data_IF_585600816322
#
_entry.id   IF_585600816322
#
_cell.length_a   1.000
_cell.length_b   1.000
_cell.length_c   1.000
_cell.angle_alpha   90.00
_cell.angle_beta   90.00
_cell.angle_gamma   90.00
#
_symmetry.space_group_name_H-M   'P 1'
#
loop_
_entity.id
_entity.type
_entity.pdbx_description
1 polymer ?
#
# COMPACT_ATOMS: atom_id res chain seq x y z
N UNK A 1 14.56 -22.52 -3.55
CA UNK A 1 14.84 -21.49 -2.66
C UNK A 1 14.73 -22.22 -1.75
N UNK A 2 16.11 -21.68 -0.85
CA UNK A 2 15.90 -22.13 0.79
C UNK A 2 14.82 -21.46 1.15
N UNK A 3 13.96 -22.14 2.17
CA UNK A 3 12.93 -21.09 2.94
C UNK A 3 13.82 -20.09 3.99
N UNK A 4 13.08 -18.81 4.08
CA UNK A 4 13.53 -17.72 4.49
C UNK A 4 12.03 -17.51 5.84
N UNK A 5 12.72 -18.13 7.15
CA UNK A 5 11.16 -18.21 8.20
C UNK A 5 11.02 -16.27 8.39
N UNK A 6 12.09 -15.32 8.47
CA UNK A 6 11.41 -13.97 8.80
C UNK A 6 10.71 -13.54 7.76
N UNK A 7 10.58 -13.92 6.33
CA UNK A 7 9.62 -13.69 5.62
C UNK A 7 8.19 -14.04 5.54
N UNK A 8 8.41 -15.30 6.00
CA UNK A 8 6.85 -15.71 6.51
C UNK A 8 6.46 -15.22 8.09
N UNK A 9 6.66 -15.26 8.87
CA UNK A 9 6.55 -14.31 9.91
C UNK A 9 5.82 -12.23 9.10
N UNK A 10 6.81 -11.86 8.54
CA UNK A 10 6.45 -10.75 7.72
C UNK A 10 5.11 -10.83 7.65
N UNK A 11 5.07 -11.46 6.61
CA UNK A 11 3.45 -12.08 6.17
C UNK A 11 2.77 -12.47 6.61
N UNK A 12 2.40 -12.99 7.95
CA UNK A 12 1.03 -13.37 8.30
C UNK A 12 0.87 -12.27 9.49
N UNK A 13 2.13 -11.45 10.07
CA UNK A 13 1.77 -10.33 10.51
C UNK A 13 1.67 -9.13 9.51
N UNK A 14 1.20 -8.95 8.36
CA UNK A 14 0.78 -8.12 7.31
C UNK A 14 -0.61 -8.44 6.80
N UNK A 15 -0.87 -9.83 7.15
CA UNK A 15 -1.91 -10.33 6.92
C UNK A 15 -3.08 -9.81 7.99
N UNK A 16 -2.60 -10.11 9.07
CA UNK A 16 -3.06 -9.94 10.56
C UNK A 16 -3.21 -8.30 10.55
N UNK A 17 -2.60 -7.79 10.21
CA UNK A 17 -2.67 -5.81 9.88
C UNK A 17 -3.63 -5.41 9.26
N UNK A 18 -3.67 -6.31 8.02
CA UNK A 18 -5.06 -6.21 6.62
C UNK A 18 -6.61 -6.34 7.59
N UNK A 19 -6.31 -7.34 8.06
CA UNK A 19 -7.40 -7.65 9.02
C UNK A 19 -7.92 -6.71 9.98
N UNK A 20 -7.30 -5.68 10.49
CA UNK A 20 -7.30 -4.93 11.98
C UNK A 20 -8.01 -3.80 11.04
N UNK A 21 -7.26 -3.90 9.88
CA UNK A 21 -7.72 -2.51 8.96
C UNK A 21 -9.09 -2.27 8.63
N UNK A 22 -9.58 -3.14 7.89
CA UNK A 22 -10.80 -4.00 7.67
C UNK A 22 -11.49 -3.71 8.84
N UNK A 23 -11.63 -4.61 9.88
CA UNK A 23 -12.32 -5.11 11.18
C UNK A 23 -12.59 -3.25 12.13
N UNK A 24 -11.47 -2.13 11.38
CA UNK A 24 -11.89 -0.97 12.25
C UNK A 24 -12.26 -0.31 11.05
N UNK A 25 -12.28 -0.51 9.91
CA UNK A 25 -13.06 0.49 8.74
C UNK A 25 -14.48 1.03 9.12
N UNK A 26 -14.97 -0.49 9.80
CA UNK A 26 -16.60 -0.21 10.04
C UNK A 26 -17.07 1.07 10.94
N UNK A 27 -15.94 1.19 11.78
CA UNK A 27 -16.23 2.23 12.87
C UNK A 27 -16.11 3.94 12.32
N UNK A 28 -15.96 3.80 11.41
CA UNK A 28 -16.10 4.85 9.80
C UNK A 28 -17.62 5.02 9.72
N UNK A 29 -18.57 4.95 10.95
CA UNK A 29 -20.19 5.28 10.73
C UNK A 29 -20.94 6.46 10.15
N UNK A 30 -19.98 6.91 8.00
CA UNK A 30 -20.85 7.83 7.59
C UNK A 30 -21.99 7.52 7.24
N UNK A 31 -23.02 8.35 6.76
CA UNK A 31 -23.85 7.71 6.15
C UNK A 31 -23.69 7.76 4.88
N UNK A 32 -24.50 6.69 4.46
CA UNK A 32 -24.28 5.85 3.00
C UNK A 32 -22.64 5.15 3.54
N UNK A 33 -22.01 4.56 4.21
CA UNK A 33 -21.23 3.72 4.59
C UNK A 33 -21.45 2.22 4.45
N UNK A 34 -21.30 1.83 3.10
CA UNK A 34 -21.32 0.01 2.69
C UNK A 34 -20.54 -0.88 3.40
N UNK A 35 -20.60 -1.88 3.85
CA UNK A 35 -19.80 -2.98 4.34
C UNK A 35 -17.78 -2.74 3.81
N UNK A 36 -17.66 -1.71 3.58
CA UNK A 36 -16.92 -1.40 3.01
C UNK A 36 -15.90 0.64 3.17
N UNK A 37 -14.53 0.71 3.47
CA UNK A 37 -14.61 2.49 3.85
C UNK A 37 -15.15 2.87 2.87
N UNK A 38 -16.22 3.69 3.15
CA UNK A 38 -17.18 4.98 2.17
C UNK A 38 -15.65 5.79 1.89
N UNK A 39 -16.38 6.94 0.94
CA UNK A 39 -15.82 8.32 0.72
C UNK A 39 -15.89 9.27 1.91
N UNK A 40 -16.46 8.47 2.93
CA UNK A 40 -16.95 9.59 4.37
C UNK A 40 -17.00 8.54 5.74
N UNK A 41 -16.24 9.65 6.96
CA UNK A 41 -15.67 8.26 7.94
C UNK A 41 -16.68 9.65 9.03
N UNK A 42 -17.57 8.87 9.78
CA UNK A 42 -17.96 9.87 11.17
C UNK A 42 -17.26 8.70 12.51
N UNK A 43 -17.01 9.66 13.45
CA UNK A 43 -17.00 8.92 14.90
C UNK A 43 -17.72 9.45 15.69
N UNK A 44 -18.60 8.83 16.14
CA UNK A 44 -19.27 8.87 17.59
C UNK A 44 -18.52 9.61 18.50
N UNK A 45 -17.76 9.39 19.03
CA UNK A 45 -17.07 10.03 20.56
C UNK A 45 -15.44 10.11 20.52
N UNK A 46 -14.86 10.41 21.45
CA UNK A 46 -13.32 10.20 21.27
C UNK A 46 -12.56 9.27 21.77
N UNK A 47 -13.43 8.43 22.36
CA UNK A 47 -12.64 6.77 22.69
C UNK A 47 -12.71 6.21 21.49
N UNK A 48 -13.95 6.54 20.21
CA UNK A 48 -14.09 5.62 18.92
C UNK A 48 -12.44 6.15 18.20
N UNK A 49 -12.64 7.62 18.49
CA UNK A 49 -11.16 8.40 17.49
C UNK A 49 -9.75 7.98 18.27
N UNK A 50 -10.12 8.09 19.64
CA UNK A 50 -8.52 7.06 20.14
C UNK A 50 -8.56 5.48 19.65
N UNK A 51 -9.38 4.97 19.20
CA UNK A 51 -9.39 3.38 19.32
C UNK A 51 -8.95 3.51 17.46
N UNK A 52 -9.66 3.77 16.85
CA UNK A 52 -9.82 3.82 15.42
C UNK A 52 -8.00 4.56 15.03
N UNK A 53 -7.63 5.42 15.57
CA UNK A 53 -6.02 6.31 15.06
C UNK A 53 -5.19 4.71 15.73
N UNK A 54 -5.67 4.52 16.72
CA UNK A 54 -4.65 3.17 16.86
C UNK A 54 -4.37 2.04 16.45
N UNK A 55 -5.65 1.17 15.74
CA UNK A 55 -5.75 0.22 15.15
C UNK A 55 -5.75 0.32 13.74
N UNK A 56 -6.01 1.30 13.02
CA UNK A 56 -6.37 1.88 11.64
C UNK A 56 -4.57 2.73 11.56
N UNK A 57 -4.19 3.20 12.11
CA UNK A 57 -2.91 4.27 12.23
C UNK A 57 -1.85 3.33 12.28
N UNK A 58 -1.78 2.45 13.12
CA UNK A 58 -0.91 1.08 13.37
C UNK A 58 -1.04 0.06 12.01
N UNK A 59 -2.01 0.06 11.37
CA UNK A 59 -1.98 -1.29 10.92
C UNK A 59 -1.51 -0.90 9.05
N UNK A 60 -1.38 0.93 9.19
CA UNK A 60 -1.61 1.26 7.71
C UNK A 60 0.00 0.74 7.32
N UNK A 61 1.22 0.45 8.19
CA UNK A 61 2.23 -0.58 7.53
C UNK A 61 2.18 -1.66 6.45
N UNK A 62 0.98 -2.51 6.96
CA UNK A 62 0.67 -3.98 6.18
C UNK A 62 1.12 -4.05 4.83
N UNK A 63 0.63 -2.58 4.10
CA UNK A 63 0.64 -2.56 2.66
C UNK A 63 2.02 -2.31 2.12
N UNK A 64 2.63 -1.48 2.89
CA UNK A 64 4.38 -1.07 2.40
C UNK A 64 4.79 -2.71 3.09
N UNK A 65 4.80 -3.69 3.58
CA UNK A 65 5.00 -4.65 4.49
C UNK A 65 5.04 -5.94 3.37
N UNK A 66 4.10 -5.95 2.65
CA UNK A 66 3.64 -6.52 1.67
C UNK A 66 4.72 -6.44 -0.09
N UNK A 67 4.59 -5.23 -0.04
CA UNK A 67 5.43 -5.07 -1.15
C UNK A 67 6.94 -4.88 -1.31
N UNK A 68 7.18 -5.17 0.33
CA UNK A 68 8.85 -5.03 0.73
C UNK A 68 9.15 -6.70 0.34
N UNK A 69 8.47 -7.19 1.14
CA UNK A 69 8.20 -8.97 1.19
C UNK A 69 8.67 -9.47 -0.66
N UNK A 70 7.25 -8.84 -1.54
CA UNK A 70 7.57 -8.98 -2.60
C UNK A 70 9.22 -9.21 -3.61
N UNK A 71 9.01 -7.68 -3.37
CA UNK A 71 10.95 -6.68 -3.66
C UNK A 71 11.33 -7.86 -3.66
N UNK A 72 11.61 -8.06 -1.86
CA UNK A 72 12.80 -8.75 -1.59
C UNK A 72 13.03 -9.91 -2.29
N UNK A 73 11.95 -10.79 -2.61
CA UNK A 73 11.76 -12.15 -3.21
C UNK A 73 12.07 -12.34 -4.49
N UNK A 74 12.12 -11.38 -4.88
CA UNK A 74 11.94 -11.15 -6.69
C UNK A 74 12.34 -10.50 -7.53
N UNK A 75 13.65 -9.39 -6.55
CA UNK A 75 14.22 -8.39 -6.82
C UNK A 75 16.41 -9.05 -6.57
N UNK A 76 17.12 -8.57 -7.02
CA UNK A 76 17.21 -8.29 -8.42
C UNK A 76 16.29 -9.61 -8.92
N UNK A 77 15.78 -10.09 -10.82
CA UNK A 77 15.49 -10.73 -11.20
C UNK A 77 17.01 -11.76 -11.00
N UNK A 78 16.45 -13.19 -11.56
CA UNK A 78 17.37 -14.15 -11.22
C UNK A 78 18.74 -13.86 -13.15
N UNK A 79 19.32 -14.28 -13.05
CA UNK A 79 20.67 -14.71 -14.28
C UNK A 79 19.82 -15.64 -15.23
N UNK A 80 20.03 -14.61 -16.61
CA UNK A 80 19.57 -15.69 -17.51
C UNK A 80 17.91 -15.73 -17.71
N UNK A 81 17.02 -15.01 -16.55
CA UNK A 81 15.69 -15.23 -16.99
C UNK A 81 15.42 -13.91 -17.95
N UNK A 82 14.34 -14.19 -18.66
CA UNK A 82 14.32 -12.88 -19.37
C UNK A 82 12.58 -12.54 -18.91
N UNK A 83 12.18 -11.11 -19.41
CA UNK A 83 11.14 -10.34 -18.75
C UNK A 83 9.87 -10.83 -18.79
N UNK A 84 10.04 -11.49 -20.20
CA UNK A 84 8.70 -12.15 -20.15
C UNK A 84 8.69 -13.88 -19.57
N UNK A 85 9.56 -14.68 -19.11
CA UNK A 85 9.23 -15.54 -18.19
C UNK A 85 8.93 -15.00 -16.91
N UNK A 86 9.76 -13.91 -16.27
CA UNK A 86 9.27 -13.48 -15.39
C UNK A 86 7.70 -12.97 -15.09
N UNK A 87 7.42 -12.26 -16.35
CA UNK A 87 5.59 -11.77 -16.39
C UNK A 87 4.56 -13.21 -16.30
N UNK A 88 5.19 -13.80 -17.23
CA UNK A 88 4.32 -15.19 -17.53
C UNK A 88 3.83 -16.03 -16.08
N UNK A 89 5.19 -16.18 -15.45
CA UNK A 89 4.98 -17.22 -14.63
C UNK A 89 4.11 -16.62 -13.10
N UNK A 90 4.38 -14.70 -13.40
CA UNK A 90 3.66 -13.90 -12.13
C UNK A 90 2.29 -13.92 -12.59
N UNK A 91 2.05 -13.68 -13.70
CA UNK A 91 0.29 -13.04 -13.85
C UNK A 91 -0.47 -14.22 -14.11
N UNK A 92 0.14 -15.35 -14.43
CA UNK A 92 -1.00 -16.96 -14.60
C UNK A 92 -1.03 -17.27 -13.18
N UNK A 93 -0.81 -16.61 -11.71
CA UNK A 93 -1.06 -16.66 -10.64
C UNK A 93 -2.04 -15.78 -10.23
N UNK A 94 -1.46 -14.66 -10.60
CA UNK A 94 -2.45 -13.53 -10.11
C UNK A 94 -3.84 -13.11 -10.87
N UNK A 95 -3.58 -12.89 -12.04
CA UNK A 95 -4.51 -12.59 -13.11
C UNK A 95 -5.20 -13.69 -13.08
N UNK A 96 -5.51 -14.88 -13.13
CA UNK A 96 -7.01 -15.69 -12.94
C UNK A 96 -7.61 -15.33 -11.94
N UNK A 97 -7.11 -15.30 -10.33
CA UNK A 97 -7.92 -15.39 -9.41
C UNK A 97 -8.51 -13.84 -8.71
N UNK A 98 -8.12 -13.15 -9.63
CA UNK A 98 -7.97 -11.63 -9.51
C UNK A 98 -9.07 -11.51 -10.60
N UNK A 99 -9.28 -11.61 -11.68
CA UNK A 99 -10.92 -12.00 -12.50
C UNK A 99 -12.16 -12.52 -12.13
N UNK A 100 -12.04 -13.32 -11.53
CA UNK A 100 -12.75 -14.00 -10.95
C UNK A 100 -13.26 -13.56 -9.75
N UNK A 101 -12.51 -13.05 -8.95
CA UNK A 101 -12.85 -12.25 -7.90
C UNK A 101 -13.63 -11.32 -8.11
N UNK A 102 -13.21 -10.42 -9.13
CA UNK A 102 -13.74 -8.83 -9.87
C UNK A 102 -15.23 -9.46 -10.78
N UNK A 103 -15.28 -10.73 -11.55
CA UNK A 103 -16.69 -10.79 -11.54
C UNK A 103 -17.50 -11.40 -10.50
N UNK A 104 -16.69 -12.46 -9.28
CA UNK A 104 -18.41 -12.52 -8.16
C UNK A 104 -18.57 -11.15 -7.77
N UNK A 105 -17.65 -10.06 -7.48
CA UNK A 105 -17.59 -8.55 -6.78
C UNK A 105 -18.85 -8.27 -7.41
N UNK A 106 -18.60 -8.21 -9.13
CA UNK A 106 -19.86 -7.43 -10.01
C UNK A 106 -20.93 -8.38 -9.47
N UNK A 107 -21.36 -9.08 -9.33
CA UNK A 107 -22.52 -10.15 -9.67
C UNK A 107 -23.22 -10.35 -8.04
N UNK A 108 -22.43 -10.93 -7.23
CA UNK A 108 -22.79 -11.70 -6.00
C UNK A 108 -23.72 -10.52 -5.18
N UNK A 109 -23.13 -9.55 -5.03
CA UNK A 109 -23.63 -8.14 -3.98
C UNK A 109 -25.02 -7.94 -4.52
N UNK A 110 -24.99 -7.63 -5.96
CA UNK A 110 -26.27 -7.76 -6.94
C UNK A 110 -27.59 -8.84 -6.37
N UNK A 111 -27.26 -9.88 -6.49
CA UNK A 111 -27.81 -11.25 -5.85
C UNK A 111 -28.10 -10.98 -4.34
N UNK A 112 -27.30 -10.28 -3.66
CA UNK A 112 -27.38 -10.43 -2.39
C UNK A 112 -28.51 -9.32 -2.13
N UNK A 113 -28.73 -8.30 -3.14
CA UNK A 113 -30.08 -7.06 -2.91
C UNK A 113 -28.73 -5.74 -2.12
N UNK A 114 -27.83 -5.96 -1.82
CA UNK A 114 -26.86 -4.56 -1.93
C UNK A 114 -26.34 -3.80 -3.26
N UNK A 115 -26.77 -3.73 -3.92
CA UNK A 115 -26.45 -3.08 -5.18
C UNK A 115 -27.86 -3.62 -6.47
N UNK A 116 -28.18 -2.02 -6.84
CA UNK A 116 -29.14 -2.45 -8.36
C UNK A 116 -28.27 -3.03 -9.31
N UNK A 117 -29.12 -3.71 -10.31
CA UNK A 117 -28.98 -4.18 -11.78
C UNK A 117 -27.76 -3.11 -12.63
N UNK A 118 -28.51 -2.11 -12.53
CA UNK A 118 -27.61 -1.10 -13.31
C UNK A 118 -26.36 -1.00 -12.64
N UNK A 119 -26.17 -1.18 -11.05
CA UNK A 119 -24.45 -0.82 -10.98
C UNK A 119 -23.59 -2.30 -11.12
N UNK A 120 -24.51 -3.28 -11.38
CA UNK A 120 -23.73 -4.87 -11.10
C UNK A 120 -23.39 -4.33 -13.25
N UNK A 121 -24.60 -4.39 -13.82
CA UNK A 121 -23.76 -4.14 -15.00
C UNK A 121 -22.58 -3.24 -15.35
N UNK A 122 -22.65 -1.76 -14.61
CA UNK A 122 -21.32 -0.71 -15.30
C UNK A 122 -20.12 -1.56 -14.56
N UNK A 123 -20.76 -2.33 -13.20
CA UNK A 123 -19.13 -2.41 -12.51
C UNK A 123 -18.51 -4.10 -14.12
N UNK A 124 -19.41 -4.45 -14.31
CA UNK A 124 -18.83 -5.72 -15.06
C UNK A 124 -18.43 -5.10 -16.83
N UNK A 125 -18.83 -3.65 -16.89
CA UNK A 125 -18.49 -2.75 -18.32
C UNK A 125 -17.10 -2.43 -17.90
N UNK A 126 -16.72 -2.26 -16.94
CA UNK A 126 -15.47 -1.69 -16.33
C UNK A 126 -14.29 -2.67 -15.80
N UNK A 127 -14.29 -3.94 -15.70
CA UNK A 127 -13.80 -5.07 -15.49
C UNK A 127 -12.22 -5.02 -15.83
N UNK A 128 -12.01 -4.30 -17.12
CA UNK A 128 -10.56 -4.31 -17.58
C UNK A 128 -9.98 -3.00 -16.94
N UNK A 129 -10.83 -1.95 -16.35
CA UNK A 129 -10.56 -0.59 -16.06
C UNK A 129 -10.09 -0.26 -14.84
N UNK A 130 -11.22 -0.79 -13.82
CA UNK A 130 -11.07 -0.66 -12.79
C UNK A 130 -11.95 -1.52 -11.68
N UNK A 131 -12.12 -2.22 -10.38
CA UNK A 131 -12.29 -2.82 -9.31
C UNK A 131 -13.97 -2.78 -9.67
N UNK A 132 -14.78 -3.39 -9.02
CA UNK A 132 -16.20 -3.26 -8.61
C UNK A 132 -17.02 -2.56 -7.59
N UNK A 133 -17.45 -1.66 -7.65
CA UNK A 133 -17.88 -0.75 -5.95
C UNK A 133 -17.87 -1.11 -4.93
N UNK A 134 -18.17 -2.45 -4.64
CA UNK A 134 -18.11 -3.17 -3.43
C UNK A 134 -17.28 -4.09 -3.06
N UNK A 135 -16.09 -3.29 -3.89
CA UNK A 135 -14.59 -4.64 -4.06
C UNK A 135 -13.13 -3.71 -3.58
N UNK A 136 -13.46 -2.68 -2.69
CA UNK A 136 -12.67 -1.56 -2.47
C UNK A 136 -11.07 -1.84 -2.24
N UNK A 137 -11.14 -3.24 -1.32
CA UNK A 137 -9.94 -3.74 -1.02
C UNK A 137 -8.99 -4.38 -2.37
N UNK A 138 -9.82 -4.86 -3.56
CA UNK A 138 -8.98 -4.88 -4.77
C UNK A 138 -8.14 -4.34 -5.16
N UNK A 139 -8.36 -2.83 -5.14
CA UNK A 139 -7.49 -1.68 -5.38
C UNK A 139 -5.98 -1.90 -5.14
N UNK A 140 -5.66 -3.18 -3.71
CA UNK A 140 -3.77 -3.01 -4.16
C UNK A 140 -3.74 -4.02 -4.97
N UNK A 141 -4.08 -4.49 -6.18
CA UNK A 141 -3.86 -5.27 -7.09
C UNK A 141 -3.11 -4.44 -7.88
N UNK A 142 -3.48 -3.49 -7.99
CA UNK A 142 -3.31 -2.40 -9.25
C UNK A 142 -1.18 -1.75 -9.13
N UNK A 143 -1.29 -1.58 -7.96
CA UNK A 143 -0.19 -1.22 -7.65
C UNK A 143 0.98 -2.54 -7.77
N UNK A 144 0.44 -3.72 -7.07
CA UNK A 144 0.95 -5.04 -7.12
C UNK A 144 1.08 -5.38 -8.50
N UNK A 145 0.45 -5.67 -9.39
CA UNK A 145 0.47 -5.93 -11.23
C UNK A 145 1.75 -4.49 -11.40
N UNK A 146 1.75 -3.07 -11.45
CA UNK A 146 2.64 -2.13 -11.60
C UNK A 146 3.90 -2.44 -11.00
N UNK A 147 4.04 -2.86 -9.92
CA UNK A 147 5.63 -3.35 -9.66
C UNK A 147 5.95 -4.38 -10.08
N UNK A 148 4.77 -5.57 -10.21
CA UNK A 148 5.61 -6.69 -11.19
C UNK A 148 6.26 -6.42 -12.56
N UNK A 149 5.33 -5.41 -12.79
CA UNK A 149 5.80 -4.88 -14.65
C UNK A 149 7.01 -4.22 -14.20
N UNK A 150 6.95 -3.64 -13.70
CA UNK A 150 8.50 -2.85 -12.98
C UNK A 150 9.68 -3.69 -12.56
N UNK A 151 9.37 -4.53 -12.10
CA UNK A 151 10.08 -5.55 -11.94
C UNK A 151 11.63 -5.52 -12.36
N UNK A 152 11.48 -6.21 -13.84
CA UNK A 152 12.31 -6.46 -15.07
C UNK A 152 13.21 -5.57 -15.40
N UNK A 153 12.23 -4.22 -15.67
CA UNK A 153 13.09 -3.14 -15.68
C UNK A 153 14.38 -2.59 -14.98
N UNK A 154 13.81 -2.36 -13.74
CA UNK A 154 14.92 -1.90 -12.86
C UNK A 154 15.66 -2.64 -12.38
N UNK A 155 15.57 -4.15 -11.99
CA UNK A 155 16.12 -5.39 -11.88
C UNK A 155 18.27 -5.32 -12.25
N UNK A 156 18.07 -4.92 -13.83
CA UNK A 156 20.03 -4.16 -14.51
C UNK A 156 20.18 -3.21 -13.29
N UNK A 157 19.67 -2.06 -13.11
CA UNK A 157 20.24 -1.04 -12.13
C UNK A 157 20.18 -1.40 -10.96
N UNK A 158 19.79 -2.61 -9.89
CA UNK A 158 19.85 -2.92 -8.75
C UNK A 158 21.03 -4.18 -8.40
N UNK A 159 21.10 -5.13 -10.07
CA UNK A 159 22.13 -5.87 -10.05
C UNK A 159 23.26 -5.46 -9.93
N UNK A 160 23.83 -4.24 -10.27
CA UNK A 160 25.00 -3.32 -10.48
C UNK A 160 25.18 -2.53 -9.74
N UNK A 161 23.89 -1.30 -9.01
CA UNK A 161 23.92 -0.47 -8.09
C UNK A 161 24.52 -0.56 -6.79
N UNK A 162 25.69 0.64 -6.72
CA UNK A 162 26.13 0.08 -5.22
C UNK A 162 25.64 0.80 -4.09
N UNK A 163 25.87 0.17 -2.57
CA UNK A 163 25.32 0.71 -1.41
C UNK A 163 25.16 2.36 -1.37
N UNK A 164 25.71 3.25 -1.92
CA UNK A 164 25.93 4.27 -1.79
C UNK A 164 24.48 5.33 -2.79
N UNK A 165 24.51 4.59 -4.01
CA UNK A 165 23.37 5.04 -5.21
C UNK A 165 21.91 4.53 -4.79
N UNK A 166 21.96 3.39 -3.97
CA UNK A 166 20.60 3.16 -3.58
C UNK A 166 20.19 3.67 -2.05
N UNK A 167 21.26 4.30 -1.43
CA UNK A 167 20.98 4.87 -0.09
C UNK A 167 20.31 6.46 -0.80
N UNK A 168 21.23 6.92 -2.11
CA UNK A 168 20.57 8.08 -2.56
C UNK A 168 19.25 8.08 -3.11
N UNK A 169 18.76 6.93 -3.56
CA UNK A 169 17.85 6.62 -4.12
C UNK A 169 16.85 6.68 -2.98
N UNK A 170 17.21 5.94 -2.16
CA UNK A 170 15.97 5.62 -0.64
C UNK A 170 15.69 6.91 0.01
N UNK A 171 16.93 8.00 0.33
CA UNK A 171 17.19 9.37 0.62
C UNK A 171 15.70 10.33 -0.16
N UNK A 172 16.21 10.02 -1.37
CA UNK A 172 14.77 10.94 -2.12
C UNK A 172 13.47 10.35 -2.17
N UNK A 173 13.56 8.97 -1.60
CA UNK A 173 12.27 8.29 -1.41
C UNK A 173 11.98 9.01 -0.30
N UNK A 174 12.59 8.91 0.93
CA UNK A 174 12.22 9.41 2.09
C UNK A 174 11.40 10.54 2.50
N UNK A 175 12.26 11.46 1.63
CA UNK A 175 12.16 12.97 1.40
C UNK A 175 10.71 13.41 0.37
N UNK A 176 10.07 12.64 -0.09
CA UNK A 176 9.04 12.39 -1.30
C UNK A 176 7.67 11.41 -0.43
N UNK A 177 8.03 10.88 0.56
CA UNK A 177 6.85 10.36 1.52
C UNK A 177 6.58 11.15 2.77
N UNK A 178 7.66 12.36 2.44
CA UNK A 178 6.98 13.93 3.66
C UNK A 178 6.10 14.54 3.14
N UNK A 179 6.15 14.75 1.45
CA UNK A 179 5.40 15.20 0.81
C UNK A 179 4.45 16.09 0.99
N UNK A 180 2.82 15.16 1.82
CA UNK A 180 1.29 15.87 2.39
C UNK A 180 1.80 16.83 3.37
N UNK A 181 3.37 16.23 4.59
CA UNK A 181 3.03 17.58 5.03
C UNK A 181 3.71 18.65 4.69
N UNK A 182 5.06 18.32 3.51
CA UNK A 182 4.97 19.96 2.63
C UNK A 182 3.93 20.79 2.69
N UNK A 183 3.17 19.94 1.83
CA UNK A 183 2.15 20.48 1.26
C UNK A 183 1.25 21.40 2.21
N UNK A 184 1.17 20.47 3.39
CA UNK A 184 0.13 21.35 4.65
C UNK A 184 0.52 22.43 5.07
N UNK A 185 2.08 22.78 5.13
CA UNK A 185 2.73 23.98 5.73
C UNK A 185 3.14 25.00 4.88
N UNK A 186 2.88 24.28 3.81
CA UNK A 186 4.17 25.59 2.49
C UNK A 186 3.30 25.52 1.15
N UNK A 187 1.93 24.76 0.98
CA UNK A 187 1.18 24.32 0.12
C UNK A 187 1.47 24.00 -1.27
N UNK A 188 1.60 24.09 -2.34
CA UNK A 188 1.63 23.44 -3.71
C UNK A 188 3.45 24.07 -3.97
N UNK A 189 4.18 22.57 -4.03
CA UNK A 189 5.76 22.58 -3.72
C UNK A 189 6.82 22.49 -4.69
N UNK A 190 7.62 23.01 -4.94
CA UNK A 190 8.27 21.93 -6.37
C UNK A 190 7.69 21.67 -7.41
N UNK A 191 6.97 22.33 -8.00
CA UNK A 191 6.39 22.34 -9.22
C UNK A 191 4.87 21.70 -9.56
N UNK A 192 4.22 21.74 -8.39
CA UNK A 192 2.76 21.52 -8.02
C UNK A 192 2.02 22.65 -8.07
N UNK A 193 1.05 22.56 -9.15
CA UNK A 193 -0.35 23.56 -9.55
C UNK A 193 -1.33 22.76 -9.31
N UNK A 194 -2.76 23.60 -9.87
CA UNK A 194 -3.94 22.87 -9.87
C UNK A 194 -4.15 22.11 -11.05
N UNK A 195 -3.04 22.08 -12.39
CA UNK A 195 -3.32 21.23 -13.17
C UNK A 195 -1.55 19.81 -13.36
N UNK A 196 -1.25 20.36 -12.15
CA UNK A 196 -0.50 19.30 -11.98
C UNK A 196 0.00 19.12 -10.57
N UNK A 197 -0.39 17.73 -10.28
CA UNK A 197 -0.12 16.75 -9.10
C UNK A 197 1.15 16.94 -8.46
N UNK A 198 2.17 16.34 -9.97
CA UNK A 198 3.28 15.51 -9.53
C UNK A 198 4.30 16.87 -9.23
N UNK A 199 5.13 16.66 -7.99
CA UNK A 199 5.98 17.27 -7.52
C UNK A 199 7.27 16.25 -8.02
N UNK A 200 8.52 17.59 -7.92
CA UNK A 200 9.87 17.27 -8.65
C UNK A 200 10.29 15.81 -8.21
N UNK A 201 10.08 14.94 -6.99
CA UNK A 201 10.25 13.64 -6.57
C UNK A 201 9.57 12.80 -6.51
N UNK A 202 8.73 13.20 -7.37
CA UNK A 202 7.32 11.74 -8.07
C UNK A 202 8.05 10.37 -8.36
N UNK A 203 8.73 10.59 -9.37
CA UNK A 203 9.17 9.13 -9.87
C UNK A 203 10.56 8.76 -8.55
N UNK A 204 10.25 9.01 -7.37
CA UNK A 204 11.24 8.70 -6.35
C UNK A 204 10.07 8.42 -5.56
N UNK A 205 8.93 8.32 -5.89
CA UNK A 205 7.55 8.41 -4.34
C UNK A 205 6.78 6.74 -4.83
N UNK A 206 5.75 6.49 -4.39
CA UNK A 206 5.05 4.99 -4.27
C UNK A 206 5.94 3.94 -3.79
N UNK A 207 5.35 3.08 -4.38
CA UNK A 207 5.81 1.62 -4.04
C UNK A 207 6.88 1.19 -4.98
N UNK A 208 7.44 2.38 -5.27
CA UNK A 208 9.02 1.92 -5.97
C UNK A 208 10.13 1.84 -5.06
N UNK A 209 9.96 3.20 -4.04
CA UNK A 209 10.58 3.34 -2.85
C UNK A 209 10.75 1.86 -1.71
N UNK A 210 9.83 1.42 -2.15
CA UNK A 210 10.00 0.31 -1.20
C UNK A 210 10.25 -1.25 -2.03
N UNK A 211 10.60 -1.07 -3.22
CA UNK A 211 11.20 -1.96 -4.13
C UNK A 211 12.91 -1.65 -3.73
N UNK A 212 12.88 -0.41 -3.62
CA UNK A 212 14.73 -0.15 -3.75
C UNK A 212 15.15 -0.67 -2.65
N UNK A 213 14.14 -0.20 -1.51
CA UNK A 213 14.48 -0.09 -0.15
C UNK A 213 14.98 -1.78 0.91
N UNK A 214 13.59 -2.82 -0.13
CA UNK A 214 13.69 -4.03 0.24
C UNK A 214 15.03 -5.04 -0.47
N UNK A 215 15.35 -4.27 -1.48
CA UNK A 215 16.75 -4.84 -1.84
C UNK A 215 18.24 -4.41 -1.52
N UNK A 216 18.27 -3.11 -1.04
CA UNK A 216 19.14 -2.68 0.22
C UNK A 216 18.80 -3.28 1.18
N UNK A 217 18.23 -3.35 1.69
CA UNK A 217 18.39 -4.45 3.11
C UNK A 217 18.61 -6.23 3.30
N UNK A 218 18.24 -6.56 1.58
CA UNK A 218 18.65 -7.60 1.65
C UNK A 218 20.30 -7.40 1.06
N UNK A 219 20.48 -6.75 -0.01
CA UNK A 219 22.21 -6.78 -0.27
C UNK A 219 22.98 -6.14 0.22
N UNK A 220 22.64 -4.60 0.93
CA UNK A 220 24.04 -3.89 1.41
C UNK A 220 23.75 -3.80 2.92
N UNK A 221 22.82 -4.24 3.53
CA UNK A 221 22.12 -4.34 5.05
C UNK A 221 22.93 -4.98 6.07
N UNK A 222 24.11 -4.68 6.03
CA UNK A 222 25.52 -5.65 7.09
C UNK A 222 25.76 -5.55 8.31
N UNK A 223 24.47 -5.29 9.13
CA UNK A 223 23.99 -4.96 10.36
C UNK A 223 23.70 -6.15 11.44
N UNK A 224 24.43 -6.09 12.36
CA UNK A 224 24.29 -7.32 13.16
C UNK A 224 22.73 -7.20 13.94
N UNK A 225 22.34 -8.55 14.40
CA UNK A 225 20.88 -8.98 14.89
C UNK A 225 20.66 -7.95 15.61
N UNK A 226 21.39 -7.71 16.77
CA UNK A 226 20.51 -6.45 18.12
C UNK A 226 20.52 -5.21 17.51
N UNK A 227 21.71 -4.71 16.53
CA UNK A 227 21.34 -3.63 15.78
C UNK A 227 20.13 -3.33 14.45
N UNK A 228 20.12 -4.16 13.90
CA UNK A 228 18.64 -4.57 13.57
C UNK A 228 17.70 -4.40 14.13
N UNK A 229 17.16 -5.25 15.33
CA UNK A 229 16.19 -5.14 16.22
C UNK A 229 15.94 -4.25 16.56
N UNK A 230 16.94 -3.66 17.42
CA UNK A 230 16.70 -2.35 18.43
C UNK A 230 16.81 -0.92 17.48
N UNK A 231 16.97 -0.56 16.07
CA UNK A 231 17.02 0.13 15.21
C UNK A 231 15.64 -0.09 14.44
N UNK A 232 15.07 -1.38 14.01
CA UNK A 232 13.80 -1.68 13.76
C UNK A 232 12.48 -1.25 14.23
N UNK A 233 12.97 -1.68 15.36
CA UNK A 233 12.16 -1.28 16.77
C UNK A 233 11.56 -0.12 16.88
N UNK A 234 12.47 0.58 17.37
CA UNK A 234 12.82 2.15 17.58
C UNK A 234 11.91 3.01 16.39
N UNK A 235 12.27 2.94 14.44
CA UNK A 235 11.61 3.08 13.90
C UNK A 235 10.11 2.51 13.91
N UNK A 236 9.86 1.38 14.00
CA UNK A 236 8.82 1.02 13.75
C UNK A 236 7.65 1.53 15.09
N UNK A 237 8.11 1.83 16.31
CA UNK A 237 7.49 2.70 16.96
C UNK A 237 7.32 4.16 16.91
N UNK A 238 8.44 4.95 16.10
CA UNK A 238 8.35 6.30 15.67
C UNK A 238 7.05 6.50 14.67
N UNK A 239 7.04 5.48 13.49
CA UNK A 239 6.45 5.31 12.61
C UNK A 239 5.54 5.12 12.67
N UNK A 240 4.90 4.38 13.57
CA UNK A 240 3.40 3.95 14.69
C UNK A 240 2.85 5.14 15.09
N UNK A 241 3.59 5.91 15.80
CA UNK A 241 2.92 7.02 17.03
C UNK A 241 2.80 8.36 15.76
N UNK A 242 3.70 8.14 15.10
CA UNK A 242 3.35 9.37 13.75
C UNK A 242 2.15 9.01 13.03
N UNK A 243 1.87 8.40 12.24
CA UNK A 243 1.13 7.67 11.66
C UNK A 243 -0.35 7.94 12.93
N UNK A 244 -0.65 7.31 14.14
CA UNK A 244 -1.66 7.45 15.07
C UNK A 244 -1.59 8.62 15.36
N UNK A 245 -0.51 9.47 15.67
CA UNK A 245 -0.98 10.95 15.65
C UNK A 245 -1.72 11.38 14.63
N UNK A 246 -1.17 10.99 13.14
CA UNK A 246 -1.37 11.72 12.45
C UNK A 246 -3.23 11.40 11.87
N UNK A 247 -3.42 10.21 12.51
CA UNK A 247 -5.36 10.01 12.54
C UNK A 247 -5.98 10.54 13.16
N UNK A 248 -5.08 10.81 14.25
CA UNK A 248 -6.20 11.61 15.87
C UNK A 248 -6.09 12.68 15.50
N UNK A 249 -5.60 13.46 15.24
CA UNK A 249 -5.62 14.62 15.07
C UNK A 249 -6.61 15.30 13.79
N UNK A 250 -6.76 14.39 12.67
CA UNK A 250 -7.55 14.42 11.54
C UNK A 250 -8.99 14.17 11.80
N UNK A 251 -9.44 12.42 12.53
CA UNK A 251 -10.61 12.19 13.03
C UNK A 251 -10.93 12.96 14.27
N UNK A 252 -11.82 14.29 14.15
CA UNK A 252 -12.73 14.85 14.76
C UNK A 252 -13.72 14.12 15.25
N UNK A 253 -14.29 14.00 16.24
CA UNK A 253 -16.08 13.45 16.35
C UNK A 253 -17.12 14.31 16.46
N UNK A 254 -18.28 13.54 15.63
CA UNK A 254 -19.14 14.55 15.35
C UNK A 254 -19.21 15.04 14.32
N UNK A 255 -17.79 14.95 13.33
CA UNK A 255 -17.78 15.58 12.01
C UNK A 255 -17.87 15.04 11.03
N UNK A 256 -18.28 14.69 9.74
CA UNK A 256 -18.18 13.66 8.77
C UNK A 256 -16.86 14.36 7.99
N UNK A 257 -15.73 13.26 7.96
CA UNK A 257 -14.71 13.74 7.41
C UNK A 257 -14.58 13.28 6.01
N UNK A 258 -14.34 14.01 4.86
CA UNK A 258 -13.94 13.24 3.80
C UNK A 258 -12.15 12.18 3.32
N UNK A 259 -12.75 10.74 3.30
CA UNK A 259 -11.73 10.02 2.95
C UNK A 259 -10.47 10.22 2.12
N UNK A 260 -10.89 11.21 1.27
CA UNK A 260 -9.78 11.55 0.09
C UNK A 260 -8.66 13.14 -0.11
N UNK A 261 -8.99 13.18 1.23
CA UNK A 261 -8.32 14.78 1.66
C UNK A 261 -6.42 14.31 2.61
#
# INVERSE_FOLDING_TARGET
MKRIVFLDYVRVFACFLVMVVHASENFYGAAGSTDMAGPQSFLASEADRLWVAVYDGFSRMAVPLFMIVSAYLLVPMKEGQTSWQFYRRRFTHILPPFFIFMILYSILPMLWGQIDSETSIKDMSRIFLNFPTLAGHLWFMYPLISLYLFIPIISPWLSKATAKEERFFIGLFLLSTCMPYFNRWFGEVWGQCFWNEYHMLWYFSGYLGYLVLAHYIRVHLKWDRSKRFIVGLISMVAGAALTIYSFYIQAIPGITHSTLS
#
